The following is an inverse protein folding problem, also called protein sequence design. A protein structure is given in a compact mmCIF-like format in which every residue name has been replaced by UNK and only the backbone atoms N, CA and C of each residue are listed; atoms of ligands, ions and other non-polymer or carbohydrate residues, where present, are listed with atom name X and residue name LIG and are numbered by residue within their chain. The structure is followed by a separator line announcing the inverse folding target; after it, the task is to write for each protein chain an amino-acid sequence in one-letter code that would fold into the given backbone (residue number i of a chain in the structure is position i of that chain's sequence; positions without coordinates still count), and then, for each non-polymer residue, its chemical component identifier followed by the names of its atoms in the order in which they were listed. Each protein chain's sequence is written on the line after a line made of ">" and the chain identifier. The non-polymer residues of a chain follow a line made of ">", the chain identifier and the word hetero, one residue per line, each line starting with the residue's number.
data_IF_355503261935
#
_entry.id   IF_355503261935
#
_cell.length_a   1.000
_cell.length_b   1.000
_cell.length_c   1.000
_cell.angle_alpha   90.00
_cell.angle_beta   90.00
_cell.angle_gamma   90.00
#
_symmetry.space_group_name_H-M   'P 1'
#
loop_
_entity.id
_entity.type
_entity.pdbx_description
1 polymer ?
#
# COMPACT_ATOMS: atom_id res chain seq x y z
N UNK A 1 1.49 -28.27 1.40
CA UNK A 1 0.31 -26.79 1.58
C UNK A 1 0.36 -25.99 0.00
N UNK A 2 -0.23 -25.86 -0.17
CA UNK A 2 -0.09 -24.54 -1.37
C UNK A 2 -0.33 -23.30 -0.73
N UNK A 3 0.38 -22.24 -1.48
CA UNK A 3 0.73 -21.17 -0.64
C UNK A 3 0.32 -20.65 -2.31
N UNK A 4 -1.33 -19.38 -2.06
CA UNK A 4 -0.71 -18.42 -3.17
C UNK A 4 -1.34 -17.31 -2.60
N UNK A 5 -0.85 -16.31 -3.80
CA UNK A 5 -1.05 -14.73 -3.44
C UNK A 5 -2.48 -14.13 -4.50
N UNK A 6 -3.71 -13.70 -3.61
CA UNK A 6 -4.35 -13.56 -4.29
C UNK A 6 -3.99 -12.16 -4.60
N UNK A 7 -4.45 -11.87 -5.85
CA UNK A 7 -4.34 -10.53 -6.53
C UNK A 7 -3.81 -9.31 -6.44
N UNK A 8 -2.67 -9.19 -5.58
CA UNK A 8 -2.30 -7.52 -5.43
C UNK A 8 -2.61 -6.42 -6.26
N UNK A 9 -3.52 -5.82 -6.24
CA UNK A 9 -3.81 -4.59 -7.14
C UNK A 9 -2.84 -3.20 -6.41
N UNK A 10 -1.59 -3.17 -7.38
CA UNK A 10 -1.07 -2.05 -7.12
C UNK A 10 0.36 -2.79 -6.75
N UNK A 11 0.32 -4.12 -7.31
CA UNK A 11 1.89 -4.71 -7.04
C UNK A 11 2.26 -5.41 -7.95
N UNK A 12 3.64 -4.88 -8.86
CA UNK A 12 3.88 -6.61 -9.59
C UNK A 12 4.65 -7.46 -9.10
N UNK A 13 4.30 -8.90 -9.33
CA UNK A 13 5.42 -9.82 -8.89
C UNK A 13 6.07 -10.15 -10.00
N UNK A 14 7.14 -10.03 -9.32
CA UNK A 14 9.14 -10.45 -10.02
C UNK A 14 9.43 -11.59 -9.24
N UNK A 15 9.03 -12.74 -8.62
CA UNK A 15 9.64 -13.60 -8.42
C UNK A 15 9.32 -14.66 -9.10
N UNK A 16 9.38 -15.76 -9.18
CA UNK A 16 8.63 -17.10 -9.89
C UNK A 16 8.31 -17.43 -8.89
N UNK A 17 6.89 -17.78 -9.20
CA UNK A 17 5.39 -18.30 -8.39
C UNK A 17 5.18 -19.72 -8.94
N UNK A 18 6.11 -20.23 -9.84
CA UNK A 18 5.90 -21.65 -10.35
C UNK A 18 5.87 -22.70 -9.32
N UNK A 19 6.61 -22.93 -8.10
CA UNK A 19 6.40 -24.01 -7.26
C UNK A 19 6.15 -23.35 -5.69
N UNK A 20 4.84 -23.26 -5.70
CA UNK A 20 4.06 -22.47 -4.49
C UNK A 20 3.93 -23.89 -3.74
N UNK A 21 4.06 -25.29 -3.75
CA UNK A 21 3.77 -26.19 -3.10
C UNK A 21 4.92 -26.37 -2.13
N UNK A 22 5.05 -26.49 -1.03
CA UNK A 22 6.17 -26.65 0.24
C UNK A 22 5.15 -27.86 1.54
N UNK A 23 5.98 -28.59 1.16
CA UNK A 23 6.20 -30.16 2.09
C UNK A 23 6.57 -29.64 3.36
N UNK A 24 5.78 -29.33 4.20
CA UNK A 24 5.96 -28.76 5.59
C UNK A 24 5.62 -30.35 6.87
N UNK A 25 6.92 -30.39 7.70
CA UNK A 25 7.14 -30.88 9.19
C UNK A 25 5.92 -30.87 10.27
N UNK A 26 5.83 -31.83 10.53
CA UNK A 26 4.76 -31.55 11.87
C UNK A 26 5.60 -30.67 13.10
N UNK A 27 5.07 -29.80 13.63
CA UNK A 27 5.68 -28.61 14.64
C UNK A 27 6.84 -28.08 14.06
N UNK A 28 7.08 -27.99 12.98
CA UNK A 28 8.00 -27.23 11.84
C UNK A 28 6.68 -25.99 11.17
N UNK A 29 8.20 -25.15 10.71
CA UNK A 29 7.47 -24.23 9.89
C UNK A 29 8.74 -23.54 8.79
N UNK A 30 7.95 -23.18 7.72
CA UNK A 30 8.92 -22.75 6.31
C UNK A 30 8.13 -21.46 6.15
N UNK A 31 8.88 -20.88 5.67
CA UNK A 31 9.13 -19.62 4.92
C UNK A 31 9.39 -19.12 3.35
N UNK A 32 7.75 -18.78 2.89
CA UNK A 32 8.16 -18.53 1.99
C UNK A 32 8.65 -16.95 1.46
N UNK A 33 8.86 -16.71 0.35
CA UNK A 33 9.60 -15.10 0.34
C UNK A 33 9.35 -14.75 -1.21
N UNK A 34 8.42 -13.63 -1.40
CA UNK A 34 8.03 -13.30 -2.56
C UNK A 34 8.39 -11.80 -2.67
N UNK A 35 9.11 -11.40 -4.33
CA UNK A 35 9.26 -10.56 -4.26
C UNK A 35 8.36 -9.96 -5.45
N UNK A 36 8.01 -8.54 -4.79
CA UNK A 36 6.71 -7.48 -5.62
C UNK A 36 7.42 -6.56 -5.42
N UNK A 37 7.11 -5.41 -6.63
CA UNK A 37 7.51 -4.16 -7.05
C UNK A 37 5.75 -3.19 -7.12
N UNK A 38 5.99 -2.37 -5.90
CA UNK A 38 4.94 -1.41 -6.17
C UNK A 38 4.70 -0.70 -7.10
N UNK A 39 3.44 -0.47 -7.51
CA UNK A 39 3.03 -0.06 -8.62
C UNK A 39 2.14 1.26 -8.24
N UNK A 40 1.43 1.45 -7.24
CA UNK A 40 0.50 2.72 -7.13
C UNK A 40 0.88 3.09 -5.78
N UNK A 41 0.85 4.12 -5.51
CA UNK A 41 1.22 4.97 -4.50
C UNK A 41 -0.20 5.17 -3.22
N UNK A 42 -0.12 4.82 -1.75
CA UNK A 42 -0.94 4.60 -1.20
C UNK A 42 -0.69 3.14 -0.33
N UNK A 43 -1.92 2.71 0.67
CA UNK A 43 -2.64 2.08 1.21
C UNK A 43 -3.06 1.01 0.73
N UNK A 44 -2.40 -0.49 0.30
CA UNK A 44 -2.31 -1.34 -0.51
C UNK A 44 -2.93 -3.11 0.07
N UNK A 45 -4.01 -3.47 0.57
CA UNK A 45 -4.13 -4.93 1.08
C UNK A 45 -3.06 -5.65 -0.19
N UNK A 46 -2.93 -6.50 0.72
CA UNK A 46 -2.02 -8.08 0.49
C UNK A 46 -2.80 -8.95 0.91
N UNK A 47 -3.56 -10.03 0.07
CA UNK A 47 -3.33 -11.40 0.40
C UNK A 47 -2.97 -12.49 0.71
N UNK A 48 -2.08 -13.71 1.26
CA UNK A 48 -1.89 -14.77 0.87
C UNK A 48 -2.90 -15.30 1.44
N UNK A 49 -2.91 -16.32 0.56
CA UNK A 49 -3.90 -17.77 0.95
C UNK A 49 -2.75 -18.93 1.09
N UNK A 50 -3.11 -19.57 2.16
CA UNK A 50 -2.31 -21.11 2.03
C UNK A 50 -3.62 -22.38 2.69
N UNK A 51 -3.81 -23.25 1.47
CA UNK A 51 -4.36 -24.73 1.64
C UNK A 51 -3.64 -26.22 1.75
N UNK A 52 -4.41 -26.50 1.93
CA UNK A 52 -3.66 -28.17 2.16
C UNK A 52 -3.65 -28.52 -0.09
N UNK A 53 -2.30 -29.18 -0.38
CA UNK A 53 -2.40 -28.67 -1.85
C UNK A 53 -2.97 -30.57 -2.01
N UNK A 54 -3.76 -30.22 -3.28
CA UNK A 54 -4.26 -31.16 -4.05
C UNK A 54 -3.31 -32.55 -4.54
N UNK A 55 -2.16 -32.17 -4.43
CA UNK A 55 -0.60 -33.25 -4.63
C UNK A 55 -0.08 -33.26 -4.01
N UNK A 56 0.55 -34.62 -3.50
CA UNK A 56 1.60 -34.79 -2.42
C UNK A 56 2.86 -35.00 -3.27
N UNK A 57 3.42 -35.14 -4.05
CA UNK A 57 4.18 -35.30 -5.17
C UNK A 57 5.53 -34.10 -4.59
N UNK A 58 5.15 -33.05 -3.87
CA UNK A 58 5.81 -32.26 -2.72
C UNK A 58 7.05 -32.97 -1.64
N UNK A 59 6.01 -33.98 -1.45
CA UNK A 59 6.76 -34.45 0.13
C UNK A 59 7.18 -35.88 -0.17
N UNK A 60 7.73 -35.99 -1.42
CA UNK A 60 8.39 -37.77 -2.20
C UNK A 60 7.04 -38.75 -1.34
N UNK A 61 7.88 -39.87 -1.17
CA UNK A 61 6.82 -41.08 -0.61
C UNK A 61 6.11 -40.75 0.91
N UNK A 62 6.89 -39.72 1.65
CA UNK A 62 6.27 -39.30 3.33
C UNK A 62 4.65 -39.37 3.56
N UNK A 63 4.17 -39.72 4.63
CA UNK A 63 2.66 -40.53 4.80
C UNK A 63 2.18 -38.34 4.47
N UNK A 64 1.15 -38.03 3.76
CA UNK A 64 0.98 -36.99 3.77
C UNK A 64 -0.85 -36.63 4.89
N UNK A 65 -1.15 -35.44 5.22
CA UNK A 65 -2.29 -35.13 5.48
C UNK A 65 -3.12 -35.32 5.15
N UNK A 66 -4.62 -35.84 5.20
CA UNK A 66 -5.50 -36.22 4.37
C UNK A 66 -6.81 -35.45 4.58
N UNK A 67 -6.90 -34.56 5.18
CA UNK A 67 -7.56 -33.59 6.22
C UNK A 67 -7.22 -32.56 4.81
N UNK A 68 -8.74 -31.27 5.26
CA UNK A 68 -8.77 -30.05 4.53
C UNK A 68 -8.19 -29.11 5.64
N UNK A 69 -7.22 -27.96 4.99
CA UNK A 69 -6.57 -27.30 5.93
C UNK A 69 -6.73 -26.02 4.96
N UNK A 70 -6.94 -24.68 5.63
CA UNK A 70 -7.32 -23.32 4.52
C UNK A 70 -7.69 -22.05 5.54
N UNK A 71 -5.95 -21.47 5.21
CA UNK A 71 -6.32 -19.95 6.25
C UNK A 71 -5.83 -19.16 5.23
N UNK A 72 -6.30 -17.92 5.38
CA UNK A 72 -5.84 -16.28 4.98
C UNK A 72 -6.01 -15.15 5.47
N UNK A 73 -4.57 -14.65 5.21
CA UNK A 73 -3.85 -13.79 5.80
C UNK A 73 -4.26 -12.26 5.03
N UNK A 74 -5.12 -10.94 5.32
CA UNK A 74 -4.82 -9.86 4.26
C UNK A 74 -4.09 -8.68 5.64
N UNK A 75 -3.09 -8.19 5.02
CA UNK A 75 -2.77 -6.96 5.41
C UNK A 75 -2.39 -5.86 4.82
N UNK A 76 -2.31 -4.71 5.32
CA UNK A 76 -2.05 -3.49 4.58
C UNK A 76 -0.68 -3.30 3.97
N UNK A 77 0.25 -3.25 3.17
CA UNK A 77 1.50 -2.17 3.06
C UNK A 77 1.08 -0.61 2.70
N UNK A 78 2.07 -0.14 3.00
CA UNK A 78 2.07 1.07 2.61
C UNK A 78 3.66 1.96 1.90
N UNK A 79 2.43 2.46 0.48
CA UNK A 79 3.46 2.68 -0.74
C UNK A 79 4.01 3.96 -0.91
N UNK A 80 5.01 4.68 -0.42
CA UNK A 80 5.30 5.52 -0.49
C UNK A 80 5.89 6.28 -1.90
N UNK A 81 5.33 7.40 -2.89
CA UNK A 81 6.04 7.62 -3.57
C UNK A 81 7.74 8.03 -3.71
N UNK A 82 8.19 7.58 -5.05
CA UNK A 82 9.32 7.52 -5.40
C UNK A 82 10.10 9.06 -5.25
N UNK A 83 11.38 9.58 -5.24
CA UNK A 83 12.19 10.58 -5.37
C UNK A 83 11.87 11.11 -3.80
N UNK A 84 12.19 13.19 -4.67
CA UNK A 84 11.88 13.80 -3.12
C UNK A 84 10.92 14.26 -3.37
N UNK A 85 10.21 15.20 -2.21
CA UNK A 85 9.06 15.46 -1.81
C UNK A 85 9.38 17.65 -2.06
N UNK A 86 9.13 17.86 -2.93
CA UNK A 86 8.63 19.33 -3.02
C UNK A 86 7.54 19.87 -3.05
N UNK A 87 7.47 20.72 -1.24
CA UNK A 87 6.50 21.61 -0.85
C UNK A 87 6.41 22.75 -1.53
N UNK A 88 5.38 23.52 -1.67
CA UNK A 88 4.93 24.86 -2.05
C UNK A 88 4.29 25.28 -1.08
N UNK A 89 4.57 26.32 0.22
CA UNK A 89 3.36 26.80 1.14
C UNK A 89 3.30 28.11 1.08
N UNK A 90 1.79 28.33 0.67
CA UNK A 90 1.27 29.91 0.36
C UNK A 90 0.39 30.33 1.78
N UNK A 91 0.93 31.10 2.11
CA UNK A 91 0.53 31.93 3.60
C UNK A 91 -0.20 33.00 3.85
N UNK A 92 -1.39 33.38 4.10
CA UNK A 92 -2.07 34.39 3.98
C UNK A 92 -3.13 35.12 5.37
N UNK A 93 -2.23 36.27 6.37
CA UNK A 93 -3.40 36.86 7.27
C UNK A 93 -4.16 37.95 6.59
N UNK A 94 -5.41 37.69 6.45
CA UNK A 94 -6.44 38.87 6.27
C UNK A 94 -7.67 39.19 7.79
N UNK A 95 -7.81 40.33 7.61
CA UNK A 95 -8.76 41.09 9.03
C UNK A 95 -10.08 41.38 7.22
N UNK A 96 -10.73 40.57 7.76
CA UNK A 96 -12.31 41.40 6.85
C UNK A 96 -13.14 42.72 7.15
N UNK A 97 -12.48 43.10 8.58
CA UNK A 97 -12.76 44.69 8.82
C UNK A 97 -12.13 45.41 7.41
N UNK A 98 -10.57 45.13 7.04
CA UNK A 98 -9.84 45.67 6.29
C UNK A 98 -10.32 46.13 4.60
N UNK A 99 -10.73 45.35 4.79
CA UNK A 99 -11.60 44.98 3.06
C UNK A 99 -12.68 46.18 2.98
N UNK A 100 -13.08 46.31 1.75
CA UNK A 100 -13.91 47.63 1.37
C UNK A 100 -15.47 47.33 1.15
N UNK A 101 -15.45 45.94 1.16
CA UNK A 101 -16.89 45.49 1.33
C UNK A 101 -17.09 44.42 2.56
N UNK A 102 -15.80 44.74 3.78
CA UNK A 102 -15.91 43.41 4.60
C UNK A 102 -16.01 42.11 4.33
N UNK A 103 -14.87 42.15 2.84
CA UNK A 103 -14.74 40.42 2.67
C UNK A 103 -13.54 40.20 1.83
N UNK A 104 -13.07 38.97 2.35
CA UNK A 104 -12.02 38.59 1.99
C UNK A 104 -11.77 37.43 0.64
N UNK A 105 -11.30 37.44 -0.72
CA UNK A 105 -11.38 35.95 -1.77
C UNK A 105 -10.44 36.15 -2.11
N UNK A 106 -9.37 35.05 -2.10
CA UNK A 106 -8.30 34.90 -2.60
C UNK A 106 -8.04 33.52 -3.32
N UNK A 107 -7.33 33.24 -4.50
CA UNK A 107 -7.17 32.52 -5.31
C UNK A 107 -6.20 32.09 -5.98
N UNK A 108 -5.61 30.32 -5.46
CA UNK A 108 -4.88 30.19 -5.51
C UNK A 108 -4.56 28.80 -6.99
N UNK A 109 -3.73 28.69 -7.88
CA UNK A 109 -3.57 27.97 -8.80
C UNK A 109 -2.66 26.83 -8.57
N UNK A 110 -2.56 25.82 -8.53
CA UNK A 110 -2.19 24.82 -7.77
C UNK A 110 -1.43 23.97 -9.13
N UNK A 111 0.05 24.21 -9.28
CA UNK A 111 0.27 23.74 -10.55
C UNK A 111 1.65 22.54 -10.63
N UNK A 112 1.26 21.18 -11.04
CA UNK A 112 2.32 20.51 -10.78
C UNK A 112 3.16 20.18 -12.12
N UNK A 113 4.64 20.06 -11.33
CA UNK A 113 6.07 19.78 -12.34
C UNK A 113 5.45 18.43 -13.35
N UNK A 114 5.80 18.96 -14.74
CA UNK A 114 5.74 17.34 -15.48
C UNK A 114 6.30 16.73 -15.48
N UNK A 115 7.32 16.54 -14.34
CA UNK A 115 7.99 15.14 -13.62
C UNK A 115 7.54 14.87 -12.32
N UNK A 116 5.96 15.02 -11.73
CA UNK A 116 5.52 14.95 -10.86
C UNK A 116 5.21 13.27 -10.57
N UNK A 117 5.45 12.36 -9.68
CA UNK A 117 4.86 11.35 -9.62
C UNK A 117 3.70 11.23 -9.02
N UNK A 118 2.71 9.80 -10.27
CA UNK A 118 1.04 9.71 -10.22
C UNK A 118 1.13 10.16 -8.73
N UNK A 119 -0.23 10.10 -8.47
CA UNK A 119 -0.74 10.18 -7.04
C UNK A 119 -0.06 10.84 -5.51
N UNK A 120 0.95 11.26 -6.13
CA UNK A 120 2.00 11.82 -5.03
C UNK A 120 1.32 13.13 -4.38
N UNK A 121 0.81 14.19 -5.09
CA UNK A 121 0.69 15.07 -4.88
C UNK A 121 -0.20 15.30 -4.12
N UNK A 122 -0.36 16.46 -3.11
CA UNK A 122 -1.18 16.65 -1.46
C UNK A 122 -1.04 17.89 -1.76
N UNK A 123 -2.89 18.82 -1.71
CA UNK A 123 -2.72 20.04 -0.87
C UNK A 123 -3.65 20.33 0.48
N UNK A 124 -3.10 20.74 1.57
CA UNK A 124 -3.19 21.03 2.62
C UNK A 124 -3.71 22.49 2.81
N UNK A 125 -5.11 22.64 3.61
CA UNK A 125 -5.41 24.20 3.58
C UNK A 125 -6.03 24.09 4.99
N UNK A 126 -4.96 24.96 6.00
CA UNK A 126 -5.85 25.61 7.29
C UNK A 126 -5.93 26.71 7.43
N UNK A 127 -6.82 26.71 8.29
CA UNK A 127 -7.21 28.20 8.52
C UNK A 127 -7.64 28.46 9.81
N UNK A 128 -6.54 29.43 10.47
CA UNK A 128 -6.78 29.72 11.77
C UNK A 128 -6.83 30.98 12.46
N UNK A 129 -7.33 31.02 13.27
CA UNK A 129 -8.00 32.79 13.68
C UNK A 129 -6.61 32.91 15.44
N UNK A 130 -5.89 33.85 15.16
CA UNK A 130 -5.04 34.51 15.94
C UNK A 130 -5.57 34.41 17.40
N UNK A 131 -5.43 34.77 18.77
CA UNK A 131 -6.43 34.96 19.80
C UNK A 131 -5.44 35.79 20.50
N UNK A 132 -5.55 36.89 20.61
CA UNK A 132 -4.30 37.87 21.44
C UNK A 132 -4.03 37.18 22.83
N UNK A 133 -2.85 36.77 23.80
CA UNK A 133 -2.45 36.50 24.27
C UNK A 133 -2.79 37.51 26.36
#
# INVERSE_FOLDING_TARGET
>A
ITVTLAQPQGFEVTSDLSDNNICIQPSSSESLRIKMKGTTVGSINITVEAETASSSNVCGDSPVYDGVARDAITQPLEVEAEGFPNENVNSILFCPSDEENKKFSTSYSLNLPKDSVPNSSRAIVDVSGELPF
#
